data_IF_914756102476
#
_entry.id   IF_914756102476
#
_cell.length_a   1.000
_cell.length_b   1.000
_cell.length_c   1.000
_cell.angle_alpha   90.00
_cell.angle_beta   90.00
_cell.angle_gamma   90.00
#
_symmetry.space_group_name_H-M   'P 1'
#
loop_
_entity.id
_entity.type
_entity.pdbx_description
1 polymer ?
#
# COMPACT_ATOMS: atom_id res chain seq x y z
N UNK A 1 -16.24 -1.82 6.22
CA UNK A 1 -14.87 -1.61 6.24
C UNK A 1 -14.17 -1.17 7.22
N UNK A 2 -13.23 -1.66 8.01
CA UNK A 2 -12.47 -1.13 9.14
C UNK A 2 -11.61 0.11 8.27
N UNK A 3 -10.76 1.01 8.90
CA UNK A 3 -9.97 2.27 8.66
C UNK A 3 -8.77 1.54 8.05
N UNK A 4 -7.93 0.80 9.03
CA UNK A 4 -7.00 -0.13 8.47
C UNK A 4 -7.13 -1.32 6.99
N UNK A 5 -8.10 -1.69 7.29
CA UNK A 5 -8.30 -2.37 5.40
C UNK A 5 -8.29 -1.40 4.47
N UNK A 6 -9.25 -0.24 4.80
CA UNK A 6 -9.14 0.75 3.63
C UNK A 6 -7.28 1.74 3.44
N UNK A 7 -6.84 1.25 4.39
CA UNK A 7 -5.55 1.75 4.60
C UNK A 7 -4.82 0.69 3.95
N UNK A 8 -4.86 -0.23 4.03
CA UNK A 8 -3.89 -1.62 3.48
C UNK A 8 -4.72 -1.59 2.07
N UNK A 9 -5.66 -1.10 1.55
CA UNK A 9 -5.98 -1.08 -0.10
C UNK A 9 -5.32 -0.18 -0.82
N UNK A 10 -5.55 1.46 0.05
CA UNK A 10 -4.62 2.36 -0.30
C UNK A 10 -3.01 2.16 -0.60
N UNK A 11 -2.11 1.44 0.52
CA UNK A 11 -1.53 1.27 0.23
C UNK A 11 -0.49 0.27 -0.40
N UNK A 12 -0.90 -0.74 -0.94
CA UNK A 12 -1.04 -1.13 -2.16
C UNK A 12 -1.18 -0.45 -3.56
N UNK A 13 -2.25 -0.05 -3.11
CA UNK A 13 -2.45 0.76 -4.26
C UNK A 13 -1.34 1.46 -4.67
N UNK A 14 -1.30 2.59 -3.88
CA UNK A 14 0.16 3.53 -4.26
C UNK A 14 1.12 3.01 -4.61
N UNK A 15 1.78 1.26 -3.78
CA UNK A 15 2.80 0.62 -4.41
C UNK A 15 2.89 0.33 -5.65
N UNK A 16 1.73 -0.38 -6.17
CA UNK A 16 1.15 -0.73 -7.67
C UNK A 16 1.20 0.76 -8.72
N UNK A 17 1.17 1.77 -8.46
CA UNK A 17 0.89 2.92 -8.98
C UNK A 17 2.70 3.13 -8.73
N UNK A 18 3.21 2.85 -8.21
CA UNK A 18 4.88 3.46 -8.41
C UNK A 18 5.40 3.66 -9.44
N UNK A 19 6.08 4.63 -9.76
CA UNK A 19 7.01 4.68 -10.87
C UNK A 19 7.81 3.98 -10.55
N UNK A 20 9.09 4.00 -11.78
CA UNK A 20 10.15 2.94 -11.69
C UNK A 20 11.28 3.15 -10.55
N UNK A 21 11.26 4.70 -11.04
CA UNK A 21 12.36 5.01 -9.61
C UNK A 21 12.25 5.86 -8.43
N UNK A 22 10.74 5.27 -8.29
CA UNK A 22 10.41 5.39 -6.90
C UNK A 22 10.44 4.15 -5.79
N UNK A 23 11.31 4.47 -4.79
CA UNK A 23 11.09 3.16 -4.10
C UNK A 23 10.07 2.95 -3.13
N UNK A 24 9.79 2.21 -2.04
CA UNK A 24 8.52 1.58 -1.45
C UNK A 24 9.04 2.58 -0.49
N UNK A 25 10.18 3.29 0.23
CA UNK A 25 9.79 4.31 1.23
C UNK A 25 9.45 5.83 0.85
N UNK A 26 10.15 5.54 -0.59
CA UNK A 26 9.03 6.99 -1.41
C UNK A 26 7.47 7.03 -1.42
N UNK A 27 7.33 6.24 -1.54
CA UNK A 27 5.82 5.72 -1.68
C UNK A 27 4.76 5.12 -0.88
N UNK A 28 5.83 5.40 0.69
CA UNK A 28 5.29 5.32 1.89
C UNK A 28 5.75 6.87 2.61
N UNK A 29 6.37 8.00 1.86
CA UNK A 29 6.24 8.95 2.77
C UNK A 29 5.31 9.98 2.07
N UNK A 30 4.95 9.85 0.49
CA UNK A 30 4.11 10.27 0.07
C UNK A 30 2.28 9.81 0.28
N UNK A 31 2.17 8.75 0.92
CA UNK A 31 1.00 7.87 1.12
C UNK A 31 0.80 8.96 2.54
N UNK A 32 2.10 8.95 3.70
CA UNK A 32 1.93 10.02 4.89
C UNK A 32 2.14 11.17 4.68
N UNK A 33 2.46 11.72 3.90
CA UNK A 33 2.20 13.27 3.57
C UNK A 33 0.79 13.84 3.04
N UNK A 34 0.24 12.72 2.27
CA UNK A 34 -1.39 12.85 2.13
C UNK A 34 -1.96 13.31 3.22
N UNK A 35 -2.01 12.51 4.71
CA UNK A 35 -2.58 13.20 5.84
C UNK A 35 -3.32 11.68 5.93
N UNK A 36 -3.19 10.61 5.36
CA UNK A 36 -4.23 9.32 5.21
C UNK A 36 -3.71 9.06 6.68
N UNK A 37 -2.36 8.38 7.12
CA UNK A 37 -2.12 7.96 8.04
C UNK A 37 -0.32 8.62 8.48
N UNK A 38 -0.07 8.83 9.80
CA UNK A 38 1.12 8.80 10.35
C UNK A 38 2.49 7.62 9.90
N UNK A 39 3.90 8.43 10.00
CA UNK A 39 4.80 7.24 9.30
C UNK A 39 5.13 6.17 10.25
N UNK A 40 4.30 6.27 11.54
CA UNK A 40 4.51 5.27 12.65
C UNK A 40 3.40 4.11 11.96
N UNK A 41 2.17 4.16 12.21
CA UNK A 41 0.91 3.51 11.27
C UNK A 41 1.73 3.00 9.95
N UNK A 42 1.86 4.17 9.05
CA UNK A 42 2.25 3.11 7.73
C UNK A 42 3.22 2.58 7.78
N UNK A 43 4.69 2.19 8.69
CA UNK A 43 5.41 1.44 8.83
C UNK A 43 4.76 0.20 9.69
N UNK A 44 3.45 -0.05 10.50
CA UNK A 44 2.83 -0.78 11.04
C UNK A 44 2.22 -1.48 9.73
N UNK A 45 1.07 -0.97 8.93
CA UNK A 45 0.73 -1.08 7.35
C UNK A 45 1.72 -1.87 6.41
N UNK A 46 3.22 -1.56 6.61
CA UNK A 46 3.79 -2.09 5.19
C UNK A 46 4.25 -3.70 5.62
N UNK A 47 4.24 -4.00 7.55
CA UNK A 47 4.83 -4.70 8.34
C UNK A 47 3.75 -5.97 8.18
N UNK A 48 2.11 -5.67 8.44
CA UNK A 48 1.21 -6.14 7.80
C UNK A 48 1.44 -6.62 6.28
N UNK A 49 1.32 -6.26 5.40
CA UNK A 49 1.48 -6.52 4.31
C UNK A 49 2.73 -7.44 3.87
N UNK A 50 3.29 -7.20 4.52
CA UNK A 50 4.97 -8.22 4.20
C UNK A 50 4.56 -9.55 5.11
N UNK A 51 4.33 -10.08 6.58
CA UNK A 51 3.09 -11.01 7.04
C UNK A 51 2.10 -11.28 6.08
N UNK A 52 1.42 -10.52 5.84
CA UNK A 52 0.16 -11.29 4.84
C UNK A 52 0.66 -11.65 3.43
N UNK A 53 1.92 -12.00 3.31
CA UNK A 53 2.63 -11.62 2.00
C UNK A 53 2.17 -11.32 0.77
N UNK A 54 1.77 -9.98 1.19
CA UNK A 54 1.09 -9.15 0.04
C UNK A 54 2.42 -8.42 -0.35
N UNK A 55 3.30 -8.40 -0.12
CA UNK A 55 4.67 -7.66 -0.47
C UNK A 55 6.09 -8.79 0.25
N UNK A 56 6.92 -8.90 -0.68
CA UNK A 56 8.07 -10.30 -0.89
C UNK A 56 9.09 -9.32 -1.30
N UNK A 57 10.13 -9.51 -0.88
CA UNK A 57 11.67 -8.64 -1.79
C UNK A 57 11.47 -7.26 -2.22
N UNK A 58 10.34 -6.42 -1.34
CA UNK A 58 10.30 -4.98 -1.93
C UNK A 58 8.87 -4.95 -3.02
N UNK A 59 8.78 -6.00 -3.38
CA UNK A 59 7.68 -6.16 -4.81
C UNK A 59 6.22 -6.93 -4.06
N UNK A 60 5.30 -6.38 -5.14
CA UNK A 60 4.01 -7.11 -4.74
C UNK A 60 3.82 -8.15 -5.62
N UNK A 61 3.56 -8.99 -4.41
CA UNK A 61 3.03 -10.54 -4.88
C UNK A 61 1.88 -10.54 -5.89
N UNK A 62 1.98 -11.66 -6.48
CA UNK A 62 0.36 -11.66 -6.82
C UNK A 62 -1.12 -11.16 -6.54
N UNK A 63 -1.05 -11.43 -5.37
CA UNK A 63 -1.79 -11.26 -4.21
C UNK A 63 -1.64 -10.20 -3.92
N UNK A 64 -0.82 -9.16 -3.57
CA UNK A 64 -0.80 -8.10 -3.67
C UNK A 64 -0.80 -7.37 -4.50
N UNK A 65 -0.84 -7.70 -6.43
CA UNK A 65 -1.25 -6.88 -7.48
C UNK A 65 -2.90 -7.26 -7.31
N UNK A 66 -3.43 -8.27 -7.22
CA UNK A 66 -5.15 -8.12 -6.93
C UNK A 66 -5.63 -7.45 -6.48
N UNK A 67 -5.35 -7.59 -4.69
CA UNK A 67 -6.08 -6.39 -4.02
C UNK A 67 -5.51 -4.69 -4.34
N UNK A 68 -4.80 -4.76 -4.93
CA UNK A 68 -4.37 -3.42 -5.41
C UNK A 68 -4.93 -3.28 -6.09
N UNK A 69 -5.59 -4.17 -7.26
CA UNK A 69 -6.45 -3.66 -8.34
C UNK A 69 -7.63 -3.55 -8.14
N UNK A 70 -8.18 -4.40 -7.56
CA UNK A 70 -9.16 -4.26 -6.77
C UNK A 70 -9.34 -2.71 -6.07
N UNK A 71 -8.61 -2.29 -5.08
CA UNK A 71 -8.91 -1.07 -4.67
C UNK A 71 -8.55 0.17 -5.50
N UNK A 72 -7.96 -0.01 -6.62
CA UNK A 72 -8.46 1.16 -7.51
C UNK A 72 -9.46 1.08 -8.04
N UNK A 73 -10.16 -0.39 -8.39
CA UNK A 73 -11.60 -0.43 -9.08
C UNK A 73 -12.72 0.41 -8.10
N UNK A 74 -12.42 0.09 -6.26
CA UNK A 74 -13.08 0.45 -5.32
C UNK A 74 -12.74 1.88 -5.10
N UNK A 75 -11.74 3.03 -5.72
CA UNK A 75 -12.06 4.61 -5.40
C UNK A 75 -12.14 4.62 -6.72
N UNK A 76 -12.12 4.36 -7.57
CA UNK A 76 -12.87 4.95 -9.65
C UNK A 76 -14.54 5.49 -8.93
N UNK A 77 -14.58 4.40 -8.03
CA UNK A 77 -16.46 4.29 -8.47
C UNK A 77 -17.05 5.73 -7.35
#
# INVERSE_FOLDING_TARGET
MNDDDILKKVTLLGIYKKKSDETLNDVMLMLADTGMYDLKEAKQIFKQLKAEHYLVDGQLTLKGITEAKAAEEMFKQ
#
